data_IF_029534790329
#
_entry.id   IF_029534790329
#
_cell.length_a   1.000
_cell.length_b   1.000
_cell.length_c   1.000
_cell.angle_alpha   90.00
_cell.angle_beta   90.00
_cell.angle_gamma   90.00
#
_symmetry.space_group_name_H-M   'P 1'
#
loop_
_entity.id
_entity.type
_entity.pdbx_description
1 polymer ?
#
# COMPACT_ATOMS: atom_id res chain seq x y z
N UNK A 1 66.62 3.12 80.79
CA UNK A 1 66.05 3.66 78.81
C UNK A 1 66.97 2.28 78.20
N UNK A 2 66.25 1.49 77.47
CA UNK A 2 66.73 0.11 76.86
C UNK A 2 67.17 0.37 75.14
N UNK A 3 68.12 0.82 75.12
CA UNK A 3 68.97 1.00 73.67
C UNK A 3 68.96 -0.45 72.97
N UNK A 4 68.10 -1.05 71.66
CA UNK A 4 67.45 -1.79 71.21
C UNK A 4 68.54 -2.06 70.46
N UNK A 5 68.88 -3.55 70.42
CA UNK A 5 70.23 -4.41 70.10
C UNK A 5 70.23 -3.99 68.56
N UNK A 6 71.68 -3.86 67.75
CA UNK A 6 71.87 -4.28 66.36
C UNK A 6 71.25 -4.43 65.57
N UNK A 7 71.08 -6.17 66.28
CA UNK A 7 69.75 -7.47 65.48
C UNK A 7 68.79 -6.32 65.46
N UNK A 8 67.96 -5.87 65.82
CA UNK A 8 66.44 -5.53 65.76
C UNK A 8 66.82 -3.96 64.90
N UNK A 9 67.74 -3.33 65.07
CA UNK A 9 67.93 -2.25 63.82
C UNK A 9 68.09 -2.58 62.03
N UNK A 10 68.73 -4.09 62.22
CA UNK A 10 69.12 -4.72 60.92
C UNK A 10 67.37 -5.35 60.51
N UNK A 11 66.99 -5.98 61.27
CA UNK A 11 65.82 -6.82 61.01
C UNK A 11 64.76 -5.50 60.64
N UNK A 12 64.77 -4.99 61.27
CA UNK A 12 63.94 -3.35 60.62
C UNK A 12 64.21 -3.05 59.33
N UNK A 13 65.66 -2.67 59.26
CA UNK A 13 66.04 -2.42 57.53
C UNK A 13 65.35 -3.30 56.60
N UNK A 14 65.64 -4.79 56.72
CA UNK A 14 65.40 -5.96 56.15
C UNK A 14 63.94 -5.81 55.92
N UNK A 15 63.10 -5.86 57.05
CA UNK A 15 61.62 -5.78 56.83
C UNK A 15 61.26 -4.38 55.74
N UNK A 16 61.54 -3.11 56.06
CA UNK A 16 61.29 -2.05 55.26
C UNK A 16 61.94 -2.05 53.97
N UNK A 17 62.85 -2.78 53.42
CA UNK A 17 63.26 -3.02 52.16
C UNK A 17 62.38 -4.09 51.42
N UNK A 18 62.18 -5.04 52.05
CA UNK A 18 61.11 -6.24 51.71
C UNK A 18 59.84 -5.69 51.52
N UNK A 19 59.15 -4.74 52.73
CA UNK A 19 57.71 -4.24 51.99
C UNK A 19 57.94 -3.02 51.10
N UNK A 20 58.96 -2.37 50.42
CA UNK A 20 59.13 -1.55 49.98
C UNK A 20 59.33 -2.20 48.20
N UNK A 21 59.88 -3.27 48.51
CA UNK A 21 59.90 -4.04 46.91
C UNK A 21 58.97 -4.76 46.38
N UNK A 22 57.81 -5.34 47.43
CA UNK A 22 56.67 -5.85 47.50
C UNK A 22 55.55 -4.51 47.03
N UNK A 23 55.64 -3.53 47.36
CA UNK A 23 54.65 -2.56 47.26
C UNK A 23 54.68 -2.11 45.79
N UNK A 24 56.34 -2.12 45.10
CA UNK A 24 57.21 -1.55 43.77
C UNK A 24 56.26 -2.80 43.24
N UNK A 25 56.23 -4.04 43.17
CA UNK A 25 55.36 -4.91 42.43
C UNK A 25 53.85 -4.69 42.66
N UNK A 26 53.39 -4.50 43.33
CA UNK A 26 51.90 -4.20 43.26
C UNK A 26 51.67 -2.74 42.43
N UNK A 27 52.36 -1.82 42.43
CA UNK A 27 52.02 -0.61 41.66
C UNK A 27 52.29 -1.14 40.52
N UNK A 28 53.66 -1.80 40.10
CA UNK A 28 53.85 -2.12 38.33
C UNK A 28 52.31 -2.72 37.94
N UNK A 29 52.40 -4.06 38.96
CA UNK A 29 50.85 -5.02 38.63
C UNK A 29 49.52 -4.28 38.35
N UNK A 30 49.55 -3.27 38.98
CA UNK A 30 47.88 -2.44 38.93
C UNK A 30 48.42 -1.11 37.64
N UNK A 31 49.40 -0.90 37.44
CA UNK A 31 49.89 -0.01 36.08
C UNK A 31 49.46 -0.74 35.03
N UNK A 32 50.14 -2.08 35.16
CA UNK A 32 49.90 -3.06 33.60
C UNK A 32 48.36 -3.40 33.63
N UNK A 33 47.67 -3.48 34.64
CA UNK A 33 46.21 -3.73 34.61
C UNK A 33 45.17 -2.09 34.19
N UNK A 34 45.52 -1.27 34.90
CA UNK A 34 44.91 -0.15 34.05
C UNK A 34 45.66 0.01 32.61
N UNK A 35 46.67 0.08 31.71
CA UNK A 35 47.19 -0.23 30.57
C UNK A 35 46.09 -1.24 29.93
N UNK A 36 45.82 -2.77 30.52
CA UNK A 36 45.49 -3.46 29.72
C UNK A 36 43.47 -2.94 29.92
N UNK A 37 43.75 -2.28 30.80
CA UNK A 37 42.28 -1.89 30.33
C UNK A 37 41.50 -0.84 29.41
N UNK A 38 43.01 -0.05 29.49
CA UNK A 38 43.00 1.08 28.39
C UNK A 38 43.32 0.45 26.34
N UNK A 39 44.37 -0.35 26.45
CA UNK A 39 43.97 -1.05 25.50
C UNK A 39 43.17 -1.80 24.94
N UNK A 40 42.35 -2.06 24.87
CA UNK A 40 40.84 -2.70 24.91
C UNK A 40 39.50 -1.72 25.09
N UNK A 41 40.08 -0.48 25.04
CA UNK A 41 38.78 0.76 24.65
C UNK A 41 39.06 1.45 23.79
N UNK A 42 40.56 0.93 23.33
CA UNK A 42 40.80 2.57 22.11
C UNK A 42 41.00 1.57 20.42
N UNK A 43 40.87 0.13 20.69
CA UNK A 43 40.93 -0.49 19.43
C UNK A 43 39.48 -1.28 18.78
N UNK A 44 38.49 -0.75 19.51
CA UNK A 44 36.81 -1.20 18.94
C UNK A 44 36.06 0.33 18.88
N UNK A 45 36.66 0.75 19.00
CA UNK A 45 35.93 2.47 18.43
C UNK A 45 35.74 2.58 16.69
N UNK A 46 36.54 2.00 15.87
CA UNK A 46 36.23 1.99 14.75
C UNK A 46 35.59 0.64 13.44
N UNK A 47 36.02 0.00 14.40
CA UNK A 47 34.54 -1.60 13.48
C UNK A 47 33.38 -1.22 14.16
N UNK A 48 32.37 -0.73 14.82
CA UNK A 48 31.14 -0.44 15.05
C UNK A 48 30.85 0.78 14.44
N UNK A 49 31.18 1.85 14.12
CA UNK A 49 30.63 2.97 13.24
C UNK A 49 30.40 2.32 11.85
N UNK A 50 31.62 1.92 11.21
CA UNK A 50 31.94 1.34 9.99
C UNK A 50 29.86 0.28 9.79
N UNK A 51 30.08 -0.51 10.42
CA UNK A 51 28.98 -1.64 10.63
C UNK A 51 27.79 -0.97 10.90
N UNK A 52 27.28 0.42 11.16
CA UNK A 52 26.56 0.92 11.23
C UNK A 52 26.06 2.02 9.88
N UNK A 53 26.90 2.46 9.64
CA UNK A 53 27.13 3.23 8.59
C UNK A 53 26.91 2.29 7.22
N UNK A 54 27.04 1.21 6.97
CA UNK A 54 26.81 0.20 6.25
C UNK A 54 24.74 -1.12 6.40
N UNK A 55 24.66 -0.95 7.53
CA UNK A 55 23.37 -0.61 7.87
C UNK A 55 22.44 -0.04 7.43
N UNK A 56 22.91 1.39 7.99
CA UNK A 56 22.28 3.08 7.52
C UNK A 56 22.38 3.24 6.06
N UNK A 57 23.35 2.48 5.31
CA UNK A 57 23.09 2.66 3.79
C UNK A 57 21.94 1.88 3.58
N UNK A 58 22.32 0.04 3.87
CA UNK A 58 21.64 -0.42 3.66
C UNK A 58 19.82 -0.40 3.93
N UNK A 59 19.28 0.25 5.15
CA UNK A 59 18.03 0.70 5.15
C UNK A 59 17.50 1.83 4.96
N UNK A 60 18.09 2.69 4.52
CA UNK A 60 18.03 3.84 3.22
C UNK A 60 17.64 3.13 2.17
N UNK A 61 18.94 2.13 1.09
CA UNK A 61 18.63 1.86 0.07
C UNK A 61 16.87 0.47 -0.09
N UNK A 62 16.25 0.39 1.33
CA UNK A 62 15.51 -0.19 1.52
C UNK A 62 13.94 0.65 1.46
N UNK A 63 14.35 1.58 1.89
CA UNK A 63 13.48 2.67 2.31
C UNK A 63 13.02 3.37 0.92
N UNK A 64 14.25 3.67 -0.04
CA UNK A 64 13.92 3.84 -1.54
C UNK A 64 13.06 3.45 -2.61
N UNK A 65 13.43 1.85 -2.01
CA UNK A 65 12.74 0.50 -3.17
C UNK A 65 11.90 0.48 -2.37
N UNK A 66 11.34 0.43 -1.29
CA UNK A 66 9.83 0.45 -0.70
C UNK A 66 9.02 1.64 -1.05
N UNK A 67 9.71 3.05 -0.82
CA UNK A 67 8.91 4.20 -1.11
C UNK A 67 8.38 3.95 -3.01
N UNK A 68 9.36 3.18 -3.50
CA UNK A 68 9.05 3.14 -5.44
C UNK A 68 7.99 2.08 -5.32
N UNK A 69 8.18 1.19 -4.62
CA UNK A 69 7.32 0.22 -4.99
C UNK A 69 5.83 0.85 -4.34
N UNK A 70 6.39 1.54 -3.21
CA UNK A 70 4.38 2.50 -2.50
C UNK A 70 3.87 3.17 -3.40
N UNK A 71 4.66 4.32 -4.39
CA UNK A 71 4.18 4.85 -5.29
C UNK A 71 3.70 4.47 -6.36
N UNK A 72 4.18 3.05 -6.98
CA UNK A 72 3.56 2.19 -8.09
C UNK A 72 2.36 1.11 -7.49
N UNK A 73 2.21 0.98 -6.60
CA UNK A 73 1.19 0.04 -5.71
C UNK A 73 0.26 -0.22 -6.94
N UNK A 74 -0.39 -1.06 -7.15
CA UNK A 74 -1.30 -1.46 -7.83
C UNK A 74 -2.49 -2.55 -7.35
N UNK A 75 -2.26 -2.64 -5.75
CA UNK A 75 -3.29 -3.63 -4.93
C UNK A 75 -2.85 -3.00 -3.84
N UNK A 76 -4.22 -3.06 -2.89
CA UNK A 76 -4.19 -2.94 -1.07
C UNK A 76 -3.49 -3.62 -0.52
N UNK A 77 -2.80 -4.44 -1.14
CA UNK A 77 -2.03 -5.40 -0.51
C UNK A 77 -0.39 -5.41 -0.52
N UNK A 78 -0.18 -4.91 -1.92
CA UNK A 78 0.99 -4.29 -2.16
C UNK A 78 1.10 -3.27 -1.09
N UNK A 79 0.23 -1.97 -1.22
CA UNK A 79 0.42 -0.80 -0.40
C UNK A 79 0.64 -1.11 0.52
N UNK A 80 0.20 -1.67 1.56
CA UNK A 80 -0.36 -1.87 3.04
C UNK A 80 1.04 -2.77 2.90
N UNK A 81 1.53 -3.59 2.48
CA UNK A 81 3.40 -4.07 2.61
C UNK A 81 4.03 -3.27 2.37
N UNK A 82 4.44 -2.51 1.55
CA UNK A 82 5.37 -1.75 1.18
C UNK A 82 5.36 -0.13 2.09
N UNK A 83 4.17 0.30 2.50
CA UNK A 83 3.96 1.43 3.44
C UNK A 83 4.73 0.82 4.85
N UNK A 84 4.17 -0.65 5.30
CA UNK A 84 4.98 -1.20 7.01
C UNK A 84 6.67 -1.29 6.65
N UNK A 85 7.08 -1.82 5.95
CA UNK A 85 8.20 -1.57 5.25
C UNK A 85 8.91 -0.45 5.32
N UNK A 86 8.73 0.45 4.44
CA UNK A 86 8.72 1.76 4.33
C UNK A 86 9.19 2.22 6.30
N UNK A 87 7.93 2.46 6.58
CA UNK A 87 7.87 3.04 8.44
C UNK A 87 8.85 2.01 8.90
N UNK A 88 9.34 1.10 9.23
CA UNK A 88 10.39 0.12 9.32
C UNK A 88 11.40 0.50 9.20
N UNK A 89 12.43 1.03 7.94
CA UNK A 89 13.12 1.46 8.00
C UNK A 89 13.71 3.18 8.22
N UNK A 90 12.27 3.44 8.36
CA UNK A 90 12.55 5.00 8.54
C UNK A 90 13.17 4.57 10.05
N UNK A 91 12.23 4.00 10.58
CA UNK A 91 12.48 4.03 12.10
C UNK A 91 13.82 2.91 12.67
N UNK A 92 14.52 2.40 11.76
CA UNK A 92 15.94 2.02 11.65
C UNK A 92 17.08 3.45 11.39
N UNK A 93 16.94 3.66 10.28
CA UNK A 93 17.27 5.26 10.11
C UNK A 93 17.64 5.81 10.99
N UNK A 94 16.21 6.19 11.55
CA UNK A 94 16.42 7.18 12.48
C UNK A 94 17.16 6.66 13.82
N UNK A 95 17.34 5.46 14.25
CA UNK A 95 18.00 4.72 15.61
C UNK A 95 19.74 4.64 15.36
N UNK A 96 19.54 4.55 13.54
CA UNK A 96 20.92 4.12 13.53
C UNK A 96 21.74 5.61 13.04
N UNK A 97 21.24 6.88 12.94
CA UNK A 97 21.54 7.80 12.77
C UNK A 97 21.80 8.82 14.25
N UNK A 98 20.45 8.27 15.62
CA UNK A 98 21.19 8.28 16.90
C UNK A 98 22.27 7.69 18.06
N UNK A 99 22.61 6.59 17.03
CA UNK A 99 23.49 5.98 17.78
C UNK A 99 24.79 6.45 17.21
N UNK A 100 24.95 6.40 16.09
CA UNK A 100 25.76 7.68 15.28
C UNK A 100 26.11 8.93 16.21
N UNK A 101 24.83 9.91 16.22
CA UNK A 101 25.40 11.12 16.98
C UNK A 101 25.75 10.91 18.12
N UNK A 102 25.46 9.84 19.28
CA UNK A 102 25.92 9.06 20.59
C UNK A 102 27.21 9.22 20.28
N UNK A 103 28.24 8.41 19.27
CA UNK A 103 29.23 8.37 19.04
C UNK A 103 29.63 9.88 18.47
N UNK A 104 29.68 10.79 18.38
CA UNK A 104 30.34 12.33 18.42
C UNK A 104 30.27 12.37 16.94
N UNK A 105 29.58 11.65 16.08
CA UNK A 105 29.28 12.18 14.28
C UNK A 105 28.33 13.06 14.16
N UNK A 106 28.51 13.92 13.33
CA UNK A 106 27.51 15.24 13.34
C UNK A 106 26.18 14.69 12.02
N UNK A 107 25.19 13.88 12.38
CA UNK A 107 24.09 12.93 11.78
C UNK A 107 22.74 14.32 11.60
N UNK A 108 22.86 15.77 11.86
CA UNK A 108 21.68 16.72 12.15
C UNK A 108 21.33 16.82 10.59
N UNK A 109 22.10 16.97 9.83
CA UNK A 109 21.60 17.16 8.37
C UNK A 109 21.04 16.07 7.85
N UNK A 110 21.59 14.66 8.25
CA UNK A 110 20.51 13.35 7.53
C UNK A 110 19.68 13.41 8.33
N UNK A 111 19.28 13.54 9.94
CA UNK A 111 18.19 13.43 10.41
C UNK A 111 17.05 14.26 9.71
N UNK A 112 17.13 15.79 9.40
CA UNK A 112 16.29 16.09 8.82
C UNK A 112 15.82 15.85 7.37
N UNK A 113 17.28 15.38 6.55
CA UNK A 113 16.26 14.84 5.39
C UNK A 113 15.62 13.87 5.60
N UNK A 114 16.21 12.89 6.44
CA UNK A 114 15.25 11.57 6.42
C UNK A 114 13.81 11.98 6.90
N UNK A 115 13.87 13.04 8.05
CA UNK A 115 12.52 13.35 8.39
C UNK A 115 11.68 13.84 7.15
N UNK A 116 11.97 15.01 6.22
CA UNK A 116 11.34 15.37 5.25
C UNK A 116 11.26 14.12 3.97
N UNK A 117 11.87 13.28 3.76
CA UNK A 117 11.57 12.05 2.77
C UNK A 117 10.20 11.40 3.73
N UNK A 118 10.64 10.73 4.77
CA UNK A 118 9.11 10.27 5.61
C UNK A 118 8.03 10.90 5.83
N UNK A 119 7.90 12.12 5.53
CA UNK A 119 6.76 13.20 5.57
C UNK A 119 6.11 13.14 4.19
N UNK A 120 7.15 13.01 3.09
CA UNK A 120 6.91 13.31 1.62
C UNK A 120 5.96 12.24 1.52
N UNK A 121 6.66 11.04 1.31
CA UNK A 121 6.51 9.78 1.25
C UNK A 121 5.23 9.28 2.07
N UNK A 122 5.02 9.47 3.25
CA UNK A 122 4.00 9.76 4.19
C UNK A 122 2.57 9.98 3.06
N UNK A 123 2.63 11.13 2.75
CA UNK A 123 1.83 12.14 1.80
C UNK A 123 1.60 11.41 0.71
N UNK A 124 2.75 10.60 -0.25
CA UNK A 124 2.26 10.27 -1.08
C UNK A 124 1.68 8.82 -0.97
N UNK A 125 1.81 8.03 0.28
CA UNK A 125 1.20 6.72 0.38
C UNK A 125 -0.09 7.13 0.80
N UNK A 126 -0.63 7.91 1.62
CA UNK A 126 -1.88 8.45 1.38
C UNK A 126 -2.48 8.60 -0.17
N UNK A 127 -2.05 9.40 -0.63
CA UNK A 127 -2.51 9.40 -1.97
C UNK A 127 -2.63 8.24 -3.06
N UNK A 128 -1.98 7.45 -2.98
CA UNK A 128 -1.91 6.05 -3.34
C UNK A 128 -2.82 5.20 -3.00
N UNK A 129 -3.14 5.22 -1.62
CA UNK A 129 -4.55 4.44 -0.72
C UNK A 129 -5.68 5.04 -1.38
N UNK A 130 -5.89 6.26 -2.07
CA UNK A 130 -6.89 7.47 -1.93
C UNK A 130 -7.48 6.70 -3.26
N UNK A 131 -6.07 6.84 -4.40
CA UNK A 131 -6.35 6.31 -5.60
C UNK A 131 -6.92 4.52 -5.93
N UNK A 132 -6.30 3.61 -5.15
CA UNK A 132 -6.67 2.45 -5.19
C UNK A 132 -8.14 2.74 -4.69
N UNK A 133 -8.22 3.29 -3.85
CA UNK A 133 -9.95 3.37 -3.22
C UNK A 133 -11.01 3.75 -4.85
N UNK A 134 -10.77 4.78 -4.90
CA UNK A 134 -11.29 5.43 -6.08
C UNK A 134 -11.32 4.63 -7.57
N UNK A 135 -10.34 3.65 -7.49
CA UNK A 135 -10.15 2.74 -8.74
C UNK A 135 -11.28 1.76 -8.58
N UNK A 136 -11.11 1.14 -7.15
CA UNK A 136 -12.06 -0.21 -6.57
C UNK A 136 -13.43 0.18 -6.19
N UNK A 137 -13.89 1.58 -6.54
CA UNK A 137 -15.47 2.09 -6.55
C UNK A 137 -15.74 3.10 -7.55
N UNK A 138 -14.92 3.02 -8.31
CA UNK A 138 -14.93 3.41 -10.20
C UNK A 138 -15.44 1.72 -11.09
N UNK A 139 -14.84 0.88 -10.05
CA UNK A 139 -15.00 -0.80 -11.13
C UNK A 139 -16.68 -1.44 -10.73
N UNK A 140 -16.77 -1.28 -8.94
CA UNK A 140 -17.79 -1.62 -8.78
C UNK A 140 -19.11 -0.56 -9.66
N UNK A 141 -18.84 0.74 -9.68
CA UNK A 141 -20.36 1.89 -10.13
C UNK A 141 -19.94 0.95 -11.84
N UNK A 142 -19.13 1.15 -12.57
CA UNK A 142 -18.75 0.36 -13.63
C UNK A 142 -19.86 -0.55 -13.87
N UNK A 143 -19.63 -2.05 -13.25
CA UNK A 143 -20.28 -2.97 -12.92
C UNK A 143 -21.80 -2.91 -12.58
N UNK A 144 -22.15 -2.13 -11.87
CA UNK A 144 -23.51 -1.88 -11.59
C UNK A 144 -24.35 -1.12 -12.25
N UNK A 145 -23.69 0.00 -13.08
CA UNK A 145 -24.39 0.55 -14.52
C UNK A 145 -24.50 -0.09 -15.58
N UNK A 146 -23.37 -1.52 -16.05
CA UNK A 146 -23.48 -2.18 -16.96
C UNK A 146 -24.84 -3.20 -16.56
N UNK A 147 -24.81 -3.22 -15.46
CA UNK A 147 -25.68 -4.62 -15.09
C UNK A 147 -27.31 -3.92 -15.54
N UNK A 148 -27.51 -2.35 -14.69
CA UNK A 148 -28.59 -1.86 -15.20
C UNK A 148 -29.07 -1.51 -16.35
N UNK A 149 -27.87 -1.63 -17.01
CA UNK A 149 -28.62 -1.46 -18.86
C UNK A 149 -28.66 -2.86 -19.16
N UNK A 150 -28.31 -3.58 -19.21
CA UNK A 150 -28.25 -4.80 -19.31
C UNK A 150 -29.97 -5.30 -18.85
N UNK A 151 -30.48 -5.16 -17.62
CA UNK A 151 -31.65 -5.20 -17.11
C UNK A 151 -32.72 -4.55 -18.08
N UNK A 152 -32.55 -3.33 -18.14
CA UNK A 152 -33.05 -2.15 -18.88
C UNK A 152 -33.49 -2.59 -20.71
N UNK A 153 -32.31 -3.91 -20.17
CA UNK A 153 -32.42 -4.18 -22.29
C UNK A 153 -33.29 -5.35 -22.12
N UNK A 154 -33.29 -6.17 -21.50
CA UNK A 154 -33.90 -7.08 -21.45
C UNK A 154 -35.62 -7.00 -20.48
N UNK A 155 -35.79 -6.01 -19.79
CA UNK A 155 -37.09 -5.35 -20.15
C UNK A 155 -37.80 -5.06 -21.03
N UNK A 156 -36.74 -3.80 -21.64
CA UNK A 156 -37.31 -3.40 -22.91
C UNK A 156 -37.94 -4.38 -23.91
N UNK A 157 -36.95 -5.20 -24.19
CA UNK A 157 -37.64 -6.62 -24.73
C UNK A 157 -38.33 -7.81 -24.88
N UNK A 158 -39.01 -7.72 -23.14
CA UNK A 158 -39.88 -8.54 -22.19
C UNK A 158 -41.40 -7.58 -22.76
N UNK A 159 -41.01 -6.42 -22.89
CA UNK A 159 -42.50 -5.19 -23.43
C UNK A 159 -42.62 -5.30 -24.65
N UNK A 160 -41.72 -5.23 -25.54
CA UNK A 160 -41.50 -5.69 -27.46
C UNK A 160 -42.61 -6.89 -27.14
N UNK A 161 -41.63 -8.00 -26.68
CA UNK A 161 -42.19 -9.52 -27.04
C UNK A 161 -43.66 -9.27 -26.51
N UNK A 162 -44.70 -8.82 -24.90
CA UNK A 162 -45.54 -8.70 -24.77
C UNK A 162 -46.66 -8.15 -25.98
N UNK A 163 -46.20 -6.73 -26.46
CA UNK A 163 -47.26 -5.65 -27.48
C UNK A 163 -46.82 -6.59 -28.66
N UNK A 164 -46.12 -7.40 -29.51
CA UNK A 164 -46.17 -8.24 -30.44
C UNK A 164 -47.09 -9.19 -30.13
N UNK A 165 -47.16 -9.51 -28.88
CA UNK A 165 -48.52 -11.01 -28.64
C UNK A 165 -49.72 -10.15 -28.84
N UNK A 166 -50.02 -8.99 -27.91
CA UNK A 166 -51.00 -8.65 -28.31
C UNK A 166 -51.32 -8.24 -29.81
N UNK A 167 -50.47 -7.98 -30.46
CA UNK A 167 -50.58 -7.24 -31.69
C UNK A 167 -51.14 -8.00 -32.35
N UNK A 168 -50.16 -9.87 -32.28
CA UNK A 168 -50.96 -10.88 -32.78
C UNK A 168 -52.22 -11.39 -32.62
N UNK A 169 -52.68 -11.32 -31.25
CA UNK A 169 -53.73 -11.27 -30.91
C UNK A 169 -55.07 -10.33 -31.73
N UNK A 170 -54.65 -9.30 -31.88
CA UNK A 170 -55.63 -7.89 -32.32
C UNK A 170 -55.76 -8.50 -33.80
N UNK A 171 -54.61 -8.53 -34.52
CA UNK A 171 -54.68 -8.96 -35.72
C UNK A 171 -55.51 -10.28 -36.41
N UNK A 172 -55.20 -11.58 -35.55
CA UNK A 172 -56.07 -12.73 -35.35
C UNK A 172 -57.67 -12.33 -34.77
N UNK A 173 -57.65 -11.25 -34.21
CA UNK A 173 -59.71 -10.68 -34.12
C UNK A 173 -60.09 -10.20 -35.05
N UNK A 174 -59.12 -9.60 -35.91
CA UNK A 174 -59.17 -8.57 -36.80
C UNK A 174 -60.07 -9.48 -38.24
N UNK A 175 -59.59 -10.69 -38.56
CA UNK A 175 -60.14 -11.92 -39.55
C UNK A 175 -61.69 -12.24 -38.88
N UNK A 176 -61.41 -12.62 -37.28
CA UNK A 176 -62.84 -13.17 -37.16
C UNK A 176 -64.22 -11.43 -37.36
N UNK A 177 -63.68 -10.47 -37.18
CA UNK A 177 -64.76 -9.05 -37.08
C UNK A 177 -64.79 -9.25 -38.45
N UNK A 178 -63.82 -9.29 -39.20
CA UNK A 178 -63.84 -9.70 -40.78
C UNK A 178 -64.84 -10.45 -41.66
N UNK A 179 -64.83 -11.86 -40.98
CA UNK A 179 -65.57 -12.60 -41.25
C UNK A 179 -66.97 -12.45 -40.79
N UNK A 180 -67.37 -11.64 -39.44
CA UNK A 180 -68.61 -11.67 -38.94
C UNK A 180 -69.34 -10.21 -39.40
N UNK A 181 -68.87 -10.15 -40.59
CA UNK A 181 -69.20 -8.57 -41.01
C UNK A 181 -69.48 -7.00 -40.31
N UNK A 182 -68.13 -7.11 -39.17
CA UNK A 182 -68.22 -5.97 -38.44
C UNK A 182 -67.06 -5.28 -39.23
N UNK A 183 -67.28 -4.41 -40.28
CA UNK A 183 -66.30 -3.89 -40.64
C UNK A 183 -65.62 -2.82 -39.82
N UNK A 184 -66.62 -1.65 -39.14
CA UNK A 184 -65.87 -0.88 -38.40
C UNK A 184 -65.71 -0.90 -37.38
N UNK A 185 -65.84 -2.49 -36.79
CA UNK A 185 -64.76 -2.83 -35.52
C UNK A 185 -63.61 -3.36 -36.23
N UNK A 186 -63.48 -3.70 -37.27
CA UNK A 186 -61.82 -4.36 -37.54
C UNK A 186 -61.51 -3.21 -38.33
N UNK A 187 -61.87 -1.97 -38.25
CA UNK A 187 -61.17 -1.02 -38.80
C UNK A 187 -60.47 -0.08 -37.47
N UNK A 188 -60.80 -0.04 -36.57
CA UNK A 188 -60.25 0.40 -35.42
C UNK A 188 -59.65 -0.43 -34.74
N UNK A 189 -59.96 -1.85 -34.73
CA UNK A 189 -58.69 -2.80 -34.21
C UNK A 189 -57.50 -2.40 -35.13
N UNK A 190 -57.98 -2.63 -36.59
CA UNK A 190 -56.29 -1.96 -37.33
C UNK A 190 -55.90 -0.69 -36.86
N UNK A 191 -56.61 0.07 -36.62
CA UNK A 191 -55.82 1.45 -36.16
C UNK A 191 -55.11 1.51 -34.98
N UNK A 192 -55.60 0.36 -33.57
CA UNK A 192 -55.14 0.29 -32.36
C UNK A 192 -53.61 -0.59 -33.02
N UNK A 193 -53.91 -1.63 -33.63
CA UNK A 193 -52.74 -2.84 -34.18
C UNK A 193 -51.72 -1.46 -34.61
N UNK A 194 -51.85 -0.83 -35.60
CA UNK A 194 -50.78 0.03 -36.35
C UNK A 194 -49.78 1.33 -35.17
N UNK A 195 -50.84 2.02 -34.44
CA UNK A 195 -50.73 3.05 -33.93
C UNK A 195 -50.21 3.10 -32.35
N UNK A 196 -50.52 2.03 -31.95
CA UNK A 196 -50.25 1.61 -30.26
C UNK A 196 -49.42 0.36 -30.47
N UNK A 197 -49.88 -0.65 -30.74
CA UNK A 197 -49.17 -1.79 -30.43
C UNK A 197 -47.82 -1.94 -31.16
N UNK A 198 -47.84 -1.95 -32.57
CA UNK A 198 -46.54 -1.89 -33.39
C UNK A 198 -45.99 -0.61 -33.05
N UNK A 199 -46.06 0.62 -32.80
CA UNK A 199 -45.64 1.76 -32.29
C UNK A 199 -44.81 1.38 -31.24
N UNK A 200 -45.36 0.92 -29.93
CA UNK A 200 -44.41 0.43 -28.98
C UNK A 200 -43.55 -0.57 -29.04
N UNK A 201 -43.79 -1.58 -30.11
CA UNK A 201 -42.73 -2.74 -30.50
C UNK A 201 -41.33 -1.75 -31.01
N UNK A 202 -41.40 -1.40 -31.60
CA UNK A 202 -40.39 0.00 -32.24
C UNK A 202 -39.74 0.72 -31.03
N UNK A 203 -40.40 1.52 -30.22
CA UNK A 203 -39.75 2.09 -29.52
C UNK A 203 -39.08 1.44 -28.05
N UNK A 204 -39.77 0.14 -27.97
CA UNK A 204 -39.10 -0.69 -27.17
C UNK A 204 -37.73 -1.55 -27.40
N UNK A 205 -37.86 -1.63 -29.18
CA UNK A 205 -36.44 -2.22 -29.40
C UNK A 205 -35.57 -1.28 -29.32
N UNK A 206 -36.08 0.07 -29.78
CA UNK A 206 -34.99 1.48 -29.38
C UNK A 206 -34.85 1.46 -28.49
N UNK A 207 -35.16 1.35 -27.09
CA UNK A 207 -35.25 1.56 -25.95
C UNK A 207 -33.87 0.45 -25.31
N UNK A 208 -34.16 -0.79 -25.99
CA UNK A 208 -33.32 -2.11 -25.77
C UNK A 208 -31.71 -1.76 -26.68
N UNK A 209 -32.15 -1.05 -27.75
CA UNK A 209 -30.40 -1.12 -28.54
C UNK A 209 -30.04 0.25 -28.06
N UNK A 210 -30.14 1.05 -27.70
CA UNK A 210 -29.85 2.18 -26.81
C UNK A 210 -29.23 2.30 -25.36
N UNK A 211 -29.88 0.87 -24.64
CA UNK A 211 -29.11 0.28 -23.24
C UNK A 211 -28.27 -0.56 -23.77
N UNK A 212 -28.19 -1.13 -24.79
CA UNK A 212 -26.78 -1.97 -24.82
C UNK A 212 -25.72 -1.41 -25.48
N UNK A 213 -25.40 -0.11 -26.41
CA UNK A 213 -25.16 0.37 -26.79
C UNK A 213 -24.60 1.62 -25.49
N UNK A 214 -24.98 1.45 -24.44
CA UNK A 214 -24.76 2.55 -23.20
C UNK A 214 -23.58 1.54 -22.31
N UNK A 215 -24.17 0.47 -22.27
CA UNK A 215 -23.58 -0.65 -21.40
C UNK A 215 -22.39 -0.95 -22.19
N UNK A 216 -22.07 -1.09 -23.45
CA UNK A 216 -20.69 -1.39 -24.20
C UNK A 216 -19.89 0.26 -24.23
N UNK A 217 -20.51 1.35 -24.26
CA UNK A 217 -19.48 2.59 -23.95
C UNK A 217 -19.12 2.66 -22.62
N UNK A 218 -19.74 2.25 -21.31
CA UNK A 218 -19.42 1.98 -19.98
C UNK A 218 -18.50 0.57 -19.90
N UNK A 219 -17.94 -0.09 -20.28
CA UNK A 219 -17.61 -0.95 -20.95
C UNK A 219 -16.04 -0.91 -21.60
N UNK A 220 -16.14 -0.07 -22.60
CA UNK A 220 -14.79 0.45 -23.14
C UNK A 220 -14.39 1.39 -22.65
N UNK A 221 -14.47 2.37 -21.87
CA UNK A 221 -14.33 3.38 -20.95
C UNK A 221 -13.29 2.92 -19.94
N UNK A 222 -13.74 1.45 -19.69
CA UNK A 222 -12.72 0.72 -18.72
C UNK A 222 -11.59 0.41 -19.15
N UNK A 223 -11.72 0.06 -20.35
CA UNK A 223 -10.77 -0.90 -21.08
C UNK A 223 -9.42 0.61 -21.49
N UNK A 224 -10.14 2.04 -22.21
CA UNK A 224 -9.57 3.17 -22.49
C UNK A 224 -8.47 3.58 -21.31
N UNK A 225 -8.84 3.50 -20.16
CA UNK A 225 -8.54 4.03 -19.09
C UNK A 225 -6.95 3.23 -17.89
N UNK A 226 -6.91 2.06 -18.58
CA UNK A 226 -5.88 1.23 -18.50
C UNK A 226 -6.12 0.42 -17.27
N UNK A 227 -7.74 0.35 -16.92
CA UNK A 227 -8.19 0.50 -15.95
C UNK A 227 -8.29 -1.56 -15.89
N UNK A 228 -8.20 -2.02 -17.03
CA UNK A 228 -8.29 -3.26 -17.48
C UNK A 228 -6.61 -4.40 -17.52
N UNK A 229 -5.94 -3.78 -17.52
CA UNK A 229 -4.88 -4.32 -16.92
C UNK A 229 -4.28 -5.39 -15.53
N UNK A 230 -5.30 -4.70 -14.61
CA UNK A 230 -5.39 -5.38 -12.88
C UNK A 230 -5.94 -6.82 -13.01
N UNK A 231 -6.90 -7.48 -14.04
CA UNK A 231 -7.77 -8.16 -13.85
C UNK A 231 -6.81 -9.81 -14.54
N UNK A 232 -5.45 -9.27 -15.70
CA UNK A 232 -4.79 -10.52 -15.93
C UNK A 232 -3.83 -11.31 -15.42
N UNK A 233 -3.18 -10.46 -14.08
CA UNK A 233 -2.03 -11.13 -13.00
C UNK A 233 -2.53 -12.12 -11.77
N UNK A 234 -3.70 -12.79 -11.61
CA UNK A 234 -3.99 -13.95 -10.93
C UNK A 234 -3.33 -14.61 -11.59
#
# INVERSE_FOLDING_TARGET
>A
MSTPSLTRRLWLAFALMAALTLLSTVIGWISLRVISQVEQTNTQALLPTMNMARQLSEASAYELFSAQNLTNADSEGVWLAQGKMLKAQSLKINHLLQALSEQGFNTSAIARQEKEIAQTLGQQGTLVGEILTLRAQQQQLSRQIAEAAESIAAQAHGQANNAATSAGATQAGIYDLIESGKGDQAERALDRLIDIDLEYVNQMNELRVNALRFKQLIVTLKDAQGLSDAEKNR
#
